data_IF_000548131606
#
_entry.id   IF_000548131606
#
_cell.length_a   1.000
_cell.length_b   1.000
_cell.length_c   1.000
_cell.angle_alpha   90.00
_cell.angle_beta   90.00
_cell.angle_gamma   90.00
#
_symmetry.space_group_name_H-M   'P 1'
#
loop_
_entity.id
_entity.type
_entity.pdbx_description
1 polymer ?
#
# COMPACT_ATOMS: atom_id res chain seq x y z
N UNK A 1 14.60 6.39 -9.78
CA UNK A 1 13.26 5.98 -9.61
C UNK A 1 13.01 5.56 -10.15
N UNK A 2 12.59 3.98 -10.01
CA UNK A 2 12.34 2.59 -10.58
C UNK A 2 11.17 3.43 -11.81
N UNK A 3 11.25 2.55 -13.28
CA UNK A 3 9.78 2.48 -14.00
C UNK A 3 8.91 2.31 -13.46
N UNK A 4 7.90 2.96 -14.18
CA UNK A 4 6.52 3.19 -13.48
C UNK A 4 5.78 1.46 -14.12
N UNK A 5 6.28 0.85 -14.81
CA UNK A 5 6.31 -0.11 -15.40
C UNK A 5 6.89 -1.38 -14.32
N UNK A 6 7.80 -1.34 -14.07
CA UNK A 6 8.59 -2.04 -12.80
C UNK A 6 7.24 -2.30 -11.69
N UNK A 7 6.49 -1.05 -11.17
CA UNK A 7 6.25 -0.53 -10.00
C UNK A 7 4.60 -1.04 -10.11
N UNK A 8 4.29 -0.85 -11.03
CA UNK A 8 2.65 -0.93 -11.03
C UNK A 8 2.15 -2.42 -10.64
N UNK A 9 3.10 -3.35 -11.29
CA UNK A 9 2.53 -4.66 -10.67
C UNK A 9 2.67 -4.74 -9.00
N UNK A 10 3.53 -3.94 -8.65
CA UNK A 10 3.68 -4.49 -6.90
C UNK A 10 2.46 -3.61 -6.12
N UNK A 11 2.28 -2.38 -6.38
CA UNK A 11 0.93 -1.43 -6.17
C UNK A 11 -0.04 -2.16 -6.49
N UNK A 12 -0.62 -3.07 -7.89
CA UNK A 12 -1.54 -3.87 -8.08
C UNK A 12 -1.82 -5.02 -6.65
N UNK A 13 -0.90 -5.61 -6.06
CA UNK A 13 -0.66 -6.49 -5.11
C UNK A 13 -1.68 -6.12 -4.26
N UNK A 14 -1.66 -4.87 -3.91
CA UNK A 14 -2.67 -4.18 -3.07
C UNK A 14 -3.38 -3.68 -2.76
N UNK A 15 -3.99 -2.69 -3.80
CA UNK A 15 -5.28 -2.28 -4.81
C UNK A 15 -6.01 -3.37 -4.84
N UNK A 16 -5.57 -4.26 -6.12
CA UNK A 16 -6.63 -5.57 -5.88
C UNK A 16 -7.29 -6.32 -4.91
N UNK A 17 -6.55 -5.92 -3.42
CA UNK A 17 -6.74 -6.42 -2.24
C UNK A 17 -7.73 -5.58 -1.37
N UNK A 18 -8.11 -3.90 -2.05
CA UNK A 18 -9.26 -3.26 -0.96
C UNK A 18 -8.12 -1.77 -1.06
N UNK A 19 -6.81 -2.10 -0.61
CA UNK A 19 -6.09 -0.48 -0.49
C UNK A 19 -6.17 0.23 -1.82
N UNK A 20 -6.31 1.77 -1.15
CA UNK A 20 -6.19 2.75 -1.81
C UNK A 20 -4.87 3.17 -1.70
N UNK A 21 -4.51 3.62 -3.07
CA UNK A 21 -3.65 4.08 -3.35
C UNK A 21 -2.88 6.03 -2.82
N UNK A 22 -2.75 6.12 -2.28
CA UNK A 22 -2.20 7.44 -1.58
C UNK A 22 -0.62 7.90 -2.13
N UNK A 23 -0.81 8.92 -2.49
CA UNK A 23 0.60 9.43 -3.76
C UNK A 23 1.07 10.90 -3.03
N UNK A 24 -0.01 11.32 -2.22
CA UNK A 24 0.47 12.76 -1.64
C UNK A 24 0.17 13.04 -0.41
N UNK A 25 1.18 13.85 0.78
CA UNK A 25 0.76 14.41 1.58
C UNK A 25 -0.79 14.78 2.37
N UNK A 26 -1.25 15.31 1.51
CA UNK A 26 -2.90 15.44 2.09
C UNK A 26 -3.67 14.93 2.05
N UNK A 27 -3.57 13.72 1.13
CA UNK A 27 -4.34 12.25 0.89
C UNK A 27 -3.87 11.90 2.18
N UNK A 28 -2.91 11.77 2.36
CA UNK A 28 -2.10 10.80 4.07
C UNK A 28 -2.76 11.10 4.90
N UNK A 29 -3.08 12.77 5.44
CA UNK A 29 -3.37 13.38 6.80
C UNK A 29 -4.93 13.22 6.41
N UNK A 30 -5.55 13.09 5.31
CA UNK A 30 -7.06 13.33 5.33
C UNK A 30 -7.69 11.78 5.57
N UNK A 31 -6.65 10.86 5.43
CA UNK A 31 -7.14 9.49 5.55
C UNK A 31 -7.06 9.18 7.23
N UNK A 32 -5.54 9.33 7.70
CA UNK A 32 -5.43 9.62 9.26
C UNK A 32 -6.65 10.24 9.49
N UNK A 33 -7.03 11.61 9.35
CA UNK A 33 -7.98 12.42 10.18
C UNK A 33 -9.41 11.66 10.11
N UNK A 34 -9.81 11.76 8.86
CA UNK A 34 -10.49 11.41 8.72
C UNK A 34 -11.23 10.10 8.74
N UNK A 35 -10.79 9.18 9.22
CA UNK A 35 -10.89 7.40 9.47
C UNK A 35 -11.47 7.21 10.92
N UNK A 36 -12.98 6.62 11.27
CA UNK A 36 -12.96 6.40 12.43
C UNK A 36 -12.62 4.94 12.65
N UNK A 37 -12.28 4.81 13.77
CA UNK A 37 -12.00 3.05 14.14
C UNK A 37 -10.39 3.22 13.94
N UNK A 38 -10.16 2.03 12.85
CA UNK A 38 -8.58 1.35 12.80
C UNK A 38 -8.44 1.70 11.62
N UNK A 39 -7.17 2.37 11.05
CA UNK A 39 -6.90 2.03 9.96
C UNK A 39 -5.18 1.47 9.52
N UNK A 40 -5.81 0.51 8.87
CA UNK A 40 -4.14 -0.01 8.26
C UNK A 40 -3.55 0.51 7.04
N UNK A 41 -2.77 1.28 7.14
CA UNK A 41 -2.02 1.83 6.26
C UNK A 41 -0.42 1.10 6.24
N UNK A 42 -0.52 0.89 4.63
CA UNK A 42 1.12 -0.16 4.32
C UNK A 42 2.18 0.70 3.32
N UNK A 43 3.47 0.73 4.01
CA UNK A 43 4.49 1.47 3.52
C UNK A 43 4.97 0.75 2.49
N UNK A 44 4.59 0.92 0.87
CA UNK A 44 4.68 -0.48 0.28
C UNK A 44 6.47 0.40 -0.30
N UNK A 45 7.06 -1.30 -0.46
CA UNK A 45 8.36 -0.72 -1.45
C UNK A 45 9.06 -1.66 -2.54
N UNK A 46 9.71 -1.96 -3.18
CA UNK A 46 10.57 -2.20 -4.15
C UNK A 46 11.23 -3.46 -3.04
N UNK A 47 11.67 -3.40 -2.19
CA UNK A 47 12.47 -4.26 -1.43
C UNK A 47 11.86 -6.14 -1.52
N UNK A 48 12.51 -7.08 -1.70
CA UNK A 48 12.21 -8.11 -1.73
C UNK A 48 11.72 -8.63 -0.43
N UNK A 49 11.64 -7.94 0.50
CA UNK A 49 10.58 -7.97 1.83
C UNK A 49 9.52 -7.59 1.78
N UNK A 50 9.67 -6.78 0.99
CA UNK A 50 7.89 -6.51 0.72
C UNK A 50 7.48 -7.31 -0.21
N UNK A 51 7.57 -7.86 -1.20
CA UNK A 51 7.48 -8.59 -1.95
C UNK A 51 7.34 -10.25 -1.30
N UNK A 52 8.00 -10.82 -0.64
CA UNK A 52 8.19 -11.88 -0.01
C UNK A 52 7.08 -12.50 1.08
N UNK A 53 7.14 -11.04 2.13
CA UNK A 53 6.68 -10.64 3.13
C UNK A 53 5.52 -9.92 3.94
N UNK A 54 5.98 -8.77 2.92
CA UNK A 54 4.70 -7.67 4.00
C UNK A 54 3.60 -7.64 3.03
N UNK A 55 3.75 -7.69 1.49
CA UNK A 55 2.69 -7.52 0.46
C UNK A 55 1.65 -9.27 0.84
N UNK A 56 2.45 -10.28 0.78
CA UNK A 56 1.47 -11.49 0.87
C UNK A 56 1.19 -11.44 2.44
N UNK A 57 1.66 -11.23 3.26
CA UNK A 57 1.18 -11.09 4.90
C UNK A 57 -0.32 -9.75 4.96
N UNK A 58 0.24 -8.78 4.64
CA UNK A 58 -1.42 -8.19 4.71
C UNK A 58 -2.16 -8.27 4.41
N UNK A 59 -2.22 -9.08 2.74
CA UNK A 59 -3.15 -9.69 2.13
C UNK A 59 -4.01 -11.03 2.65
N UNK A 60 -3.52 -11.67 3.43
CA UNK A 60 -3.63 -12.78 3.72
C UNK A 60 -4.22 -12.57 5.15
N UNK A 61 -4.43 -10.88 5.77
CA UNK A 61 -4.33 -10.53 7.21
C UNK A 61 -6.15 -9.91 7.10
N UNK A 62 -6.75 -9.55 5.62
CA UNK A 62 -8.29 -9.19 5.23
C UNK A 62 -8.86 -10.08 4.98
#
# INVERSE_FOLDING_TARGET
>A
MYPADLVLPMKAELTEVGFEDITTAEAARNAIQNTEGTLLMVVNSVCGCAAGMARPGVKMSL
#
